data_IF_333766729591
#
_entry.id   IF_333766729591
#
_cell.length_a   1.000
_cell.length_b   1.000
_cell.length_c   1.000
_cell.angle_alpha   90.00
_cell.angle_beta   90.00
_cell.angle_gamma   90.00
#
_symmetry.space_group_name_H-M   'P 1'
#
loop_
_entity.id
_entity.type
_entity.pdbx_description
1 polymer ?
#
# COMPACT_ATOMS: atom_id res chain seq x y z
N UNK A 1 -11.86 16.42 -37.43
CA UNK A 1 -12.37 15.47 -36.09
C UNK A 1 -11.84 15.72 -35.13
N UNK A 2 -11.48 16.20 -34.23
CA UNK A 2 -10.70 17.14 -33.22
C UNK A 2 -10.87 15.45 -31.82
N UNK A 3 -9.46 15.13 -31.79
CA UNK A 3 -8.96 14.46 -30.69
C UNK A 3 -9.65 14.18 -29.53
N UNK A 4 -10.95 13.37 -29.14
CA UNK A 4 -11.37 12.88 -28.26
C UNK A 4 -10.89 11.49 -27.56
N UNK A 5 -9.90 11.98 -26.98
CA UNK A 5 -9.13 10.59 -25.75
C UNK A 5 -8.48 11.40 -24.81
N UNK A 6 -8.43 12.71 -24.82
CA UNK A 6 -7.23 12.95 -23.26
C UNK A 6 -7.93 13.10 -21.82
N UNK A 7 -9.50 12.75 -21.90
CA UNK A 7 -9.94 13.32 -20.65
C UNK A 7 -10.28 11.83 -19.44
N UNK A 8 -9.82 10.37 -20.35
CA UNK A 8 -10.28 9.73 -18.94
C UNK A 8 -9.06 9.38 -18.07
N UNK A 9 -8.03 10.38 -17.50
CA UNK A 9 -7.32 10.68 -16.74
C UNK A 9 -7.94 10.32 -15.04
N UNK A 10 -8.51 9.22 -14.24
CA UNK A 10 -8.69 8.81 -12.99
C UNK A 10 -9.46 9.88 -12.43
N UNK A 11 -10.67 9.29 -12.58
CA UNK A 11 -11.86 9.91 -10.91
C UNK A 11 -12.49 8.53 -11.13
N UNK A 12 -12.18 7.21 -10.80
CA UNK A 12 -13.07 6.70 -10.03
C UNK A 12 -13.39 6.86 -8.70
N UNK A 13 -14.12 7.74 -7.84
CA UNK A 13 -14.40 7.82 -6.70
C UNK A 13 -15.43 6.94 -6.27
N UNK A 14 -15.44 5.40 -6.47
CA UNK A 14 -16.26 4.74 -5.62
C UNK A 14 -16.50 4.84 -4.20
N UNK A 15 -17.16 5.97 -3.61
CA UNK A 15 -17.23 6.22 -2.34
C UNK A 15 -18.09 4.86 -1.60
N UNK A 16 -18.02 3.90 -1.00
CA UNK A 16 -18.75 2.98 -0.13
C UNK A 16 -19.01 3.76 1.38
N UNK A 17 -20.16 3.68 1.55
CA UNK A 17 -20.10 4.39 3.00
C UNK A 17 -19.23 3.67 4.45
N UNK A 18 -18.61 5.15 4.59
CA UNK A 18 -18.33 5.24 5.93
C UNK A 18 -18.15 3.89 7.32
N UNK A 19 -17.90 2.76 7.40
CA UNK A 19 -18.28 2.42 8.75
C UNK A 19 -16.95 2.72 9.60
N UNK A 20 -17.11 3.61 10.85
CA UNK A 20 -16.27 3.73 11.46
C UNK A 20 -15.61 2.35 11.80
N UNK A 21 -14.62 2.42 11.71
CA UNK A 21 -13.59 1.45 12.14
C UNK A 21 -12.04 1.86 12.01
N UNK A 22 -11.37 1.59 12.45
CA UNK A 22 -10.00 2.03 13.34
C UNK A 22 -8.64 1.92 11.88
N UNK A 23 -8.88 1.34 10.72
CA UNK A 23 -8.34 1.28 9.55
C UNK A 23 -8.52 1.67 8.28
N UNK A 24 -9.60 2.52 7.97
CA UNK A 24 -9.49 3.53 6.76
C UNK A 24 -8.65 4.18 6.11
N UNK A 25 -7.99 3.86 5.44
CA UNK A 25 -6.57 4.88 4.64
C UNK A 25 -7.14 5.51 3.19
N UNK A 26 -6.66 6.18 3.18
CA UNK A 26 -6.52 6.87 1.68
C UNK A 26 -5.50 6.41 1.36
N UNK A 27 -5.45 5.75 -0.33
CA UNK A 27 -4.48 5.33 -0.79
C UNK A 27 -4.40 6.08 -2.36
N UNK A 28 -2.94 6.01 -2.44
CA UNK A 28 -2.87 6.17 -3.61
C UNK A 28 -1.66 5.31 -4.28
N UNK A 29 -1.63 5.45 -5.77
CA UNK A 29 -1.30 4.51 -6.03
C UNK A 29 -0.84 5.29 -7.51
N UNK A 30 0.59 5.57 -8.22
CA UNK A 30 0.47 6.10 -9.48
C UNK A 30 -0.29 7.27 -9.63
N UNK A 31 -0.75 7.45 -8.56
CA UNK A 31 -1.61 8.95 -8.91
C UNK A 31 -2.86 8.98 -8.59
N UNK A 32 -3.46 7.46 -8.74
CA UNK A 32 -4.97 7.14 -9.01
C UNK A 32 -5.43 7.33 -7.37
N UNK A 33 -5.84 7.28 -6.33
CA UNK A 33 -6.52 7.56 -5.08
C UNK A 33 -7.71 6.79 -5.16
N UNK A 34 -7.57 5.62 -4.17
CA UNK A 34 -8.69 4.89 -3.49
C UNK A 34 -8.83 4.90 -1.78
N UNK A 35 -10.30 4.17 -1.48
CA UNK A 35 -10.07 4.51 0.16
C UNK A 35 -10.34 2.67 0.56
N UNK A 36 -9.84 2.29 1.46
CA UNK A 36 -9.69 0.75 2.09
C UNK A 36 -8.93 0.74 3.15
N UNK A 37 -9.09 -0.66 3.98
CA UNK A 37 -8.39 -0.81 4.87
C UNK A 37 -6.97 -2.12 4.69
N UNK A 38 -7.42 -2.58 3.41
CA UNK A 38 -6.36 -3.89 3.13
C UNK A 38 -6.08 -3.91 2.06
N UNK A 39 -4.53 -3.62 1.67
CA UNK A 39 -3.99 -3.25 0.39
C UNK A 39 -3.21 -4.70 -0.01
N UNK A 40 -3.52 -5.59 -1.22
CA UNK A 40 -2.71 -6.30 -1.58
C UNK A 40 -2.49 -5.94 -3.21
N UNK A 41 -1.25 -5.84 -3.54
CA UNK A 41 -0.50 -5.52 -4.78
C UNK A 41 0.52 -6.31 -5.15
N UNK A 42 -0.03 -7.16 -6.22
CA UNK A 42 0.28 -8.59 -6.84
C UNK A 42 0.89 -8.16 -8.21
N UNK A 43 1.95 -7.31 -8.71
CA UNK A 43 2.71 -7.40 -10.00
C UNK A 43 2.81 -8.41 -10.49
N UNK A 44 3.35 -9.36 -10.59
CA UNK A 44 3.22 -10.39 -10.99
C UNK A 44 2.23 -11.10 -12.14
N UNK A 45 1.33 -11.18 -11.10
CA UNK A 45 -0.53 -11.19 -11.57
C UNK A 45 -0.97 -10.14 -12.22
N UNK A 46 -0.39 -9.16 -12.01
CA UNK A 46 -1.21 -7.61 -12.83
C UNK A 46 -2.61 -7.06 -11.76
N UNK A 47 -2.63 -7.00 -11.02
CA UNK A 47 -3.08 -6.36 -10.01
C UNK A 47 -3.01 -5.78 -8.92
N UNK A 48 -4.16 -4.42 -8.47
CA UNK A 48 -4.51 -4.21 -6.95
C UNK A 48 -5.50 -4.70 -6.11
N UNK A 49 -5.44 -5.56 -5.12
CA UNK A 49 -6.66 -5.04 -4.41
C UNK A 49 -7.29 -4.41 -3.31
N UNK A 50 -7.96 -3.86 -3.08
CA UNK A 50 -8.71 -2.95 -1.74
C UNK A 50 -9.39 -3.41 -1.66
N UNK A 51 -9.89 -4.31 -0.07
CA UNK A 51 -10.78 -4.92 0.26
C UNK A 51 -11.19 -5.87 -0.49
N UNK A 52 -12.36 -5.60 -1.03
CA UNK A 52 -13.22 -6.47 -1.76
C UNK A 52 -13.15 -6.19 -3.03
N UNK A 53 -12.40 -5.39 -3.92
CA UNK A 53 -12.61 -4.68 -5.10
C UNK A 53 -11.20 -5.08 -5.69
N UNK A 54 -11.39 -5.86 -7.06
CA UNK A 54 -9.86 -5.83 -7.86
C UNK A 54 -9.86 -5.22 -9.02
N UNK A 55 -8.24 -4.48 -9.12
CA UNK A 55 -8.53 -3.36 -9.89
C UNK A 55 -6.89 -3.89 -10.80
N UNK A 56 -7.35 -4.09 -11.93
CA UNK A 56 -5.82 -5.03 -13.13
C UNK A 56 -5.55 -3.58 -13.41
N UNK A 57 -3.97 -4.04 -13.14
CA UNK A 57 -2.66 -2.84 -13.46
C UNK A 57 -2.13 -3.33 -14.50
N UNK A 58 -1.45 -2.65 -15.36
CA UNK A 58 -0.55 -2.97 -16.74
C UNK A 58 1.16 -2.61 -16.33
N UNK A 59 0.94 -1.55 -15.38
CA UNK A 59 2.35 -1.49 -15.29
C UNK A 59 3.02 -1.92 -13.39
N UNK A 60 4.12 -2.06 -14.00
CA UNK A 60 4.97 -3.23 -12.69
C UNK A 60 5.61 -2.37 -11.86
N UNK A 61 5.35 -0.96 -12.06
CA UNK A 61 6.55 0.59 -10.92
C UNK A 61 5.28 1.27 -10.20
N UNK A 62 5.78 0.56 -8.98
CA UNK A 62 4.55 1.54 -8.19
C UNK A 62 5.06 2.56 -7.35
N UNK A 63 4.84 3.43 -7.09
CA UNK A 63 4.86 4.34 -6.10
C UNK A 63 3.64 4.20 -5.04
N UNK A 64 3.36 3.79 -3.68
CA UNK A 64 2.50 3.88 -3.02
C UNK A 64 2.21 4.78 -2.12
N UNK A 65 1.37 5.75 -1.74
CA UNK A 65 1.34 6.61 -0.77
C UNK A 65 -0.25 6.44 -0.15
N UNK A 66 -0.25 6.04 1.06
CA UNK A 66 -1.07 5.84 2.34
C UNK A 66 -1.39 7.06 3.56
N UNK A 67 -2.47 7.34 3.60
CA UNK A 67 -2.35 8.69 4.64
C UNK A 67 -3.71 8.16 5.49
N UNK A 68 -3.51 7.54 6.91
CA UNK A 68 -4.47 7.06 7.56
C UNK A 68 -4.20 5.58 8.17
N UNK A 69 -4.87 4.85 8.84
CA UNK A 69 -4.50 3.43 9.40
C UNK A 69 -4.54 2.29 7.89
N UNK A 70 -3.61 1.22 7.84
CA UNK A 70 -4.29 -0.11 7.10
C UNK A 70 -4.36 -1.17 8.56
N UNK A 71 -4.87 -2.27 8.11
CA UNK A 71 -4.85 -3.43 8.78
C UNK A 71 -4.14 -4.17 8.22
N UNK A 72 -3.88 -4.43 6.81
CA UNK A 72 -2.75 -5.40 6.19
C UNK A 72 -2.23 -4.55 4.66
N UNK A 73 -1.19 -4.82 4.48
CA UNK A 73 -0.48 -3.91 3.73
C UNK A 73 0.31 -5.10 3.22
N UNK A 74 0.38 -6.17 1.89
CA UNK A 74 0.95 -6.96 0.94
C UNK A 74 1.41 -6.32 -0.54
N UNK A 75 2.40 -6.61 -0.16
CA UNK A 75 3.09 -5.93 -2.01
C UNK A 75 4.30 -6.50 -2.41
N UNK A 76 4.02 -7.00 -3.41
CA UNK A 76 5.21 -8.17 -4.45
C UNK A 76 6.19 -7.50 -4.75
N UNK A 77 6.45 -6.04 -5.16
CA UNK A 77 6.92 -5.31 -5.42
C UNK A 77 6.64 -3.54 -5.42
N UNK A 78 7.42 -2.95 -4.83
CA UNK A 78 7.13 -1.18 -5.37
C UNK A 78 8.71 -0.77 -5.02
N UNK A 79 8.92 0.68 -5.83
CA UNK A 79 9.93 1.55 -5.37
C UNK A 79 9.77 1.83 -3.88
N UNK A 80 8.72 2.83 -4.02
CA UNK A 80 8.70 3.35 -2.38
C UNK A 80 7.41 2.91 -1.67
N UNK A 81 6.87 2.56 -0.37
CA UNK A 81 5.82 2.15 0.49
C UNK A 81 5.98 3.13 1.42
N UNK A 82 5.11 4.64 1.49
CA UNK A 82 4.85 5.69 2.59
C UNK A 82 3.46 5.24 2.99
N UNK A 83 3.50 5.84 4.55
CA UNK A 83 2.69 5.28 5.00
C UNK A 83 2.59 6.20 6.29
N UNK A 84 1.69 7.32 6.43
CA UNK A 84 1.50 7.88 7.22
C UNK A 84 0.43 8.03 7.94
N UNK A 85 0.85 6.85 8.98
CA UNK A 85 -0.65 6.28 9.90
C UNK A 85 0.47 5.43 10.30
N UNK A 86 -1.08 4.35 10.81
CA UNK A 86 -0.54 3.08 11.51
C UNK A 86 -0.91 1.74 10.19
N UNK A 87 0.03 0.90 10.64
CA UNK A 87 -0.21 -0.26 9.55
C UNK A 87 -0.17 -1.47 11.04
N UNK A 88 -1.02 -2.57 10.58
CA UNK A 88 -1.42 -4.08 11.58
C UNK A 88 -0.21 -4.80 11.09
N UNK A 89 -0.55 -5.53 9.57
CA UNK A 89 0.25 -6.23 9.40
C UNK A 89 1.23 -5.96 8.03
N UNK A 90 2.82 -6.44 7.83
CA UNK A 90 3.27 -6.10 6.61
C UNK A 90 3.80 -6.94 6.06
N UNK A 91 3.42 -7.03 4.68
CA UNK A 91 4.28 -8.31 4.17
C UNK A 91 4.25 -7.88 2.67
N UNK A 92 5.97 -7.81 2.92
CA UNK A 92 6.71 -7.38 1.18
C UNK A 92 8.34 -8.23 0.87
N UNK A 93 7.61 -8.46 -0.90
CA UNK A 93 8.98 -9.10 -1.73
C UNK A 93 9.77 -8.16 -1.65
N UNK A 94 9.59 -6.92 -2.20
CA UNK A 94 10.51 -5.77 -2.62
C UNK A 94 9.92 -4.47 -2.09
N UNK A 95 10.81 -3.92 -1.88
CA UNK A 95 10.32 -2.24 -1.28
C UNK A 95 10.77 -1.59 -0.29
N UNK A 96 11.24 -0.69 -0.43
CA UNK A 96 11.28 0.26 0.73
C UNK A 96 10.25 0.80 1.45
N UNK A 97 9.85 0.58 2.90
CA UNK A 97 8.52 0.52 3.92
C UNK A 97 9.21 1.99 4.43
N UNK A 98 8.19 3.13 4.79
CA UNK A 98 8.35 4.22 6.08
C UNK A 98 6.54 4.32 6.56
N UNK A 99 6.93 4.16 7.71
CA UNK A 99 5.60 3.60 8.41
C UNK A 99 6.01 4.69 9.59
N UNK A 100 4.73 5.13 10.14
CA UNK A 100 4.69 5.31 11.98
C UNK A 100 4.95 4.47 12.80
N UNK A 101 3.68 3.75 12.92
CA UNK A 101 4.04 2.26 13.67
C UNK A 101 3.34 1.09 12.99
N UNK A 102 4.26 -0.09 13.11
CA UNK A 102 3.58 -1.38 12.97
C UNK A 102 3.27 -1.88 13.99
N UNK A 103 2.16 -2.30 13.94
CA UNK A 103 1.40 -2.50 15.23
C UNK A 103 1.55 -4.48 15.15
N UNK A 104 1.50 -5.21 14.01
CA UNK A 104 1.77 -6.22 14.26
C UNK A 104 3.07 -6.97 13.07
N UNK A 105 3.30 -7.99 12.75
CA UNK A 105 4.05 -8.95 12.55
C UNK A 105 4.68 -7.87 11.05
N UNK A 106 6.18 -8.39 10.76
CA UNK A 106 6.58 -7.33 9.40
C UNK A 106 7.12 -8.64 8.42
N UNK A 107 7.22 -9.07 7.58
CA UNK A 107 8.02 -10.21 6.80
C UNK A 107 8.31 -8.89 5.58
N UNK A 108 9.72 -9.44 5.41
CA UNK A 108 10.11 -8.61 4.47
C UNK A 108 11.08 -9.36 3.40
N UNK A 109 11.51 -9.64 1.98
CA UNK A 109 12.32 -10.21 1.23
C UNK A 109 13.26 -9.38 1.23
N UNK A 110 13.00 -8.08 0.54
CA UNK A 110 14.53 -7.39 0.13
C UNK A 110 13.58 -5.87 0.37
N UNK A 111 14.45 -4.69 0.96
CA UNK A 111 14.71 -3.42 1.23
C UNK A 111 14.51 -3.19 2.56
N UNK A 112 14.40 -1.90 2.70
CA UNK A 112 14.29 -1.21 4.19
C UNK A 112 13.30 -1.03 4.57
N UNK A 113 13.21 -1.25 5.80
CA UNK A 113 11.87 -0.82 6.94
C UNK A 113 12.54 0.41 7.68
N UNK A 114 11.60 0.83 7.58
CA UNK A 114 11.45 2.53 8.82
C UNK A 114 10.37 2.65 9.42
N UNK A 115 10.37 2.49 10.65
CA UNK A 115 9.37 2.56 11.75
C UNK A 115 9.37 2.87 13.44
N UNK A 116 8.91 4.58 13.60
CA UNK A 116 8.85 4.63 14.98
C UNK A 116 8.71 3.54 15.68
N UNK A 117 7.73 2.79 15.75
CA UNK A 117 7.38 1.78 17.12
C UNK A 117 7.06 0.04 15.57
N UNK A 118 7.52 -0.79 15.94
CA UNK A 118 7.33 -2.27 15.52
C UNK A 118 6.85 -3.26 16.41
N UNK A 119 5.78 -3.80 17.08
CA UNK A 119 5.27 -4.33 18.13
C UNK A 119 5.17 -5.46 17.73
N UNK A 120 5.25 -6.03 16.89
CA UNK A 120 5.19 -7.75 16.19
C UNK A 120 6.64 -7.93 15.82
N UNK A 121 6.77 -9.13 15.77
CA UNK A 121 7.80 -9.59 15.22
C UNK A 121 8.31 -9.28 13.96
N UNK A 122 9.64 -9.20 13.48
CA UNK A 122 10.42 -8.71 12.01
C UNK A 122 11.15 -9.91 11.68
N UNK A 123 10.84 -10.17 10.54
CA UNK A 123 11.52 -11.45 9.59
C UNK A 123 11.84 -10.63 8.16
N UNK A 124 13.17 -10.48 8.34
CA UNK A 124 14.04 -9.52 7.39
C UNK A 124 15.09 -10.37 6.53
N UNK A 125 15.06 -11.02 5.03
CA UNK A 125 16.07 -11.57 4.41
C UNK A 125 17.17 -10.69 4.06
N UNK A 126 16.75 -9.36 3.35
CA UNK A 126 17.84 -8.62 2.86
C UNK A 126 16.92 -7.31 2.94
N UNK A 127 18.20 -6.41 3.58
CA UNK A 127 17.80 -5.55 3.61
C UNK A 127 17.74 -4.68 5.22
N UNK A 128 17.95 -3.27 6.13
CA UNK A 128 17.94 -3.10 7.35
C UNK A 128 16.35 -2.69 7.68
N UNK A 129 16.35 -3.02 9.07
CA UNK A 129 14.67 -2.89 9.87
C UNK A 129 15.49 -1.69 10.77
N UNK A 130 14.99 -0.37 10.59
CA UNK A 130 15.23 0.77 11.64
C UNK A 130 14.15 1.48 12.17
N UNK A 131 14.62 1.56 14.06
CA UNK A 131 13.40 1.89 14.21
C UNK A 131 14.03 3.36 14.48
N UNK A 132 13.23 4.37 14.09
CA UNK A 132 13.52 6.10 14.77
C UNK A 132 12.70 6.46 15.75
#
# INVERSE_FOLDING_TARGET
>A
MKNMNKLLSAIALLSFAATSADGMARISINGVTYEGANLIINNDSGYIQIDNQIISINNRVMDINISGNLNVLEVSSANKIEILGNVGEVNTASGSINADKILGNVNSASGSIYANEIKGNVSSISGSVNYR
#
